data_IF_515201533517
#
_entry.id   IF_515201533517
#
_cell.length_a   1.000
_cell.length_b   1.000
_cell.length_c   1.000
_cell.angle_alpha   90.00
_cell.angle_beta   90.00
_cell.angle_gamma   90.00
#
_symmetry.space_group_name_H-M   'P 1'
#
loop_
_entity.id
_entity.type
_entity.pdbx_description
1 polymer ?
#
# COMPACT_ATOMS: atom_id res chain seq x y z
N UNK A 1 -14.57 12.38 17.41
CA UNK A 1 -13.46 13.05 17.29
C UNK A 1 -12.26 12.32 16.26
N UNK A 2 -12.00 10.76 16.03
CA UNK A 2 -11.22 10.54 14.40
C UNK A 2 -11.76 10.92 13.56
N UNK A 3 -12.90 11.32 12.98
CA UNK A 3 -13.65 12.17 12.22
C UNK A 3 -13.14 13.84 11.90
N UNK A 4 -13.27 14.41 12.87
CA UNK A 4 -12.62 15.20 13.23
C UNK A 4 -11.46 15.87 13.00
N UNK A 5 -9.99 14.71 12.71
CA UNK A 5 -8.87 14.39 12.91
C UNK A 5 -8.17 14.35 11.66
N UNK A 6 -9.65 13.40 10.97
CA UNK A 6 -8.94 12.80 9.83
C UNK A 6 -9.81 14.49 8.44
N UNK A 7 -10.71 14.87 8.99
CA UNK A 7 -10.99 16.05 8.37
C UNK A 7 -9.75 17.03 7.85
N UNK A 8 -9.67 17.60 9.42
CA UNK A 8 -8.46 18.17 9.51
C UNK A 8 -7.28 17.88 9.01
N UNK A 9 -7.20 16.91 8.21
CA UNK A 9 -5.67 16.13 7.87
C UNK A 9 -5.74 17.02 6.33
N UNK A 10 -6.43 17.68 5.76
CA UNK A 10 -6.90 18.80 4.64
C UNK A 10 -5.94 20.21 4.62
N UNK A 11 -6.38 20.51 6.02
CA UNK A 11 -5.75 21.42 6.24
C UNK A 11 -4.67 21.57 6.91
N UNK A 12 -3.99 20.53 7.24
CA UNK A 12 -2.42 20.37 7.71
C UNK A 12 -1.60 19.84 7.12
N UNK A 13 -2.45 19.40 5.48
CA UNK A 13 -1.94 19.63 4.36
C UNK A 13 -1.52 20.53 3.14
N UNK A 14 -2.19 21.80 4.09
CA UNK A 14 -2.71 23.29 3.45
C UNK A 14 -3.41 23.30 1.95
N UNK A 15 -4.81 22.22 2.46
CA UNK A 15 -5.70 22.62 1.53
C UNK A 15 -6.49 24.14 2.05
N UNK A 16 -6.67 25.72 1.02
CA UNK A 16 -7.10 26.03 0.70
C UNK A 16 -8.38 26.62 0.54
N UNK A 17 -9.37 28.05 0.97
CA UNK A 17 -10.47 28.00 0.32
C UNK A 17 -11.03 28.17 -0.95
N UNK A 18 -9.97 28.55 -1.66
CA UNK A 18 -9.62 28.55 -3.39
C UNK A 18 -9.57 26.59 -3.97
N UNK A 19 -9.19 26.23 -3.21
CA UNK A 19 -8.86 24.78 -3.75
C UNK A 19 -10.23 24.02 -4.26
N UNK A 20 -9.94 23.76 -5.49
CA UNK A 20 -10.84 22.68 -6.13
C UNK A 20 -10.17 21.50 -5.77
N UNK A 21 -11.52 20.51 -5.40
CA UNK A 21 -10.83 19.10 -5.00
C UNK A 21 -11.69 18.32 -6.11
N UNK A 22 -10.16 17.25 -6.92
CA UNK A 22 -11.41 16.44 -7.41
C UNK A 22 -11.22 14.93 -7.04
N UNK A 23 -12.27 14.21 -6.53
CA UNK A 23 -12.52 13.15 -6.15
C UNK A 23 -13.05 12.14 -6.90
N UNK A 24 -12.40 10.70 -6.83
CA UNK A 24 -13.12 9.52 -7.78
C UNK A 24 -12.99 8.74 -7.13
N UNK A 25 -12.68 9.04 -5.87
CA UNK A 25 -12.84 7.39 -5.15
C UNK A 25 -14.40 7.27 -4.46
N UNK A 26 -15.06 6.45 -3.86
CA UNK A 26 -16.20 5.46 -3.33
C UNK A 26 -15.95 6.71 -1.83
N UNK A 27 -17.14 7.05 -2.09
CA UNK A 27 -17.92 7.86 -0.60
C UNK A 27 -17.55 6.85 1.03
N UNK A 28 -18.13 5.69 0.34
CA UNK A 28 -17.69 4.73 1.51
C UNK A 28 -16.14 4.68 2.24
N UNK A 29 -15.27 4.83 1.03
CA UNK A 29 -13.92 4.99 1.35
C UNK A 29 -13.60 5.96 2.59
N UNK A 30 -12.75 6.58 3.72
CA UNK A 30 -12.57 7.08 4.25
C UNK A 30 -11.62 8.23 4.08
N UNK A 31 -10.55 8.10 2.72
CA UNK A 31 -10.38 9.01 1.83
C UNK A 31 -11.35 10.04 1.13
N UNK A 32 -11.92 8.93 0.77
CA UNK A 32 -13.13 9.47 -0.10
C UNK A 32 -13.76 11.21 0.42
N UNK A 33 -14.46 10.10 1.51
CA UNK A 33 -15.62 11.25 2.04
C UNK A 33 -15.04 12.12 3.10
N UNK A 34 -13.89 11.45 4.30
CA UNK A 34 -13.38 12.51 4.95
C UNK A 34 -12.22 13.41 4.75
N UNK A 35 -11.43 13.26 4.33
CA UNK A 35 -10.41 13.70 3.34
C UNK A 35 -11.10 14.18 2.31
N UNK A 36 -11.75 14.20 1.46
CA UNK A 36 -11.88 14.82 0.12
C UNK A 36 -13.17 15.44 0.46
N UNK A 37 -14.49 15.23 0.58
CA UNK A 37 -15.64 15.66 1.25
C UNK A 37 -15.63 16.69 2.20
N UNK A 38 -15.35 16.14 3.35
CA UNK A 38 -14.74 16.53 4.98
C UNK A 38 -13.94 17.66 5.04
N UNK A 39 -12.88 17.32 3.88
CA UNK A 39 -12.13 18.40 3.99
C UNK A 39 -12.41 19.44 3.26
N UNK A 40 -13.27 19.29 2.29
CA UNK A 40 -13.83 20.63 1.59
C UNK A 40 -14.67 21.60 2.71
N UNK A 41 -15.77 20.97 3.39
CA UNK A 41 -16.39 21.52 4.33
C UNK A 41 -15.40 21.82 5.51
N UNK A 42 -14.31 21.53 5.66
CA UNK A 42 -12.84 22.38 6.42
C UNK A 42 -12.92 23.49 6.51
N UNK A 43 -12.01 23.58 4.70
CA UNK A 43 -11.45 24.84 5.02
C UNK A 43 -12.46 25.79 3.65
N UNK A 44 -13.92 25.10 3.21
CA UNK A 44 -14.64 26.10 2.29
C UNK A 44 -14.01 25.95 1.18
N UNK A 45 -13.43 25.17 0.63
CA UNK A 45 -13.48 24.44 -0.82
C UNK A 45 -14.11 23.99 -1.25
N UNK A 46 -13.87 23.40 -2.38
CA UNK A 46 -15.17 23.43 -3.57
C UNK A 46 -14.73 22.12 -3.93
N UNK A 47 -15.82 20.95 -3.84
CA UNK A 47 -15.78 19.79 -3.94
C UNK A 47 -16.04 18.97 -5.26
N UNK A 48 -15.37 18.92 -6.58
CA UNK A 48 -15.35 17.84 -7.75
C UNK A 48 -15.68 16.32 -6.99
N UNK A 49 -17.11 15.75 -7.79
CA UNK A 49 -17.33 14.24 -7.25
C UNK A 49 -17.18 13.62 -8.98
N UNK A 50 -17.11 12.61 -8.82
CA UNK A 50 -17.12 11.90 -10.17
C UNK A 50 -17.80 10.51 -9.60
N UNK A 51 -18.94 10.17 -9.95
CA UNK A 51 -19.70 8.74 -9.48
C UNK A 51 -18.75 7.52 -10.06
N UNK A 52 -17.50 7.33 -10.83
CA UNK A 52 -17.18 6.56 -11.28
C UNK A 52 -15.34 7.36 -12.12
N UNK A 53 -14.31 6.32 -11.62
CA UNK A 53 -13.06 6.79 -12.04
C UNK A 53 -12.85 6.47 -13.72
N UNK A 54 -12.11 7.14 -14.25
CA UNK A 54 -12.26 6.81 -15.77
C UNK A 54 -10.66 7.77 -16.01
N UNK A 55 -9.66 6.69 -15.91
CA UNK A 55 -8.84 7.48 -16.62
C UNK A 55 -8.30 8.26 -17.85
N UNK A 56 -8.74 7.91 -18.83
CA UNK A 56 -9.13 8.55 -20.31
C UNK A 56 -9.71 10.22 -20.16
N UNK A 57 -10.53 10.37 -18.90
CA UNK A 57 -11.42 11.56 -19.09
C UNK A 57 -10.82 11.97 -17.68
N UNK A 58 -9.52 11.92 -16.92
CA UNK A 58 -9.21 12.71 -15.53
C UNK A 58 -8.52 13.75 -15.63
N UNK A 59 -7.85 13.65 -16.90
CA UNK A 59 -7.07 15.42 -17.05
C UNK A 59 -8.06 16.23 -17.37
N UNK A 60 -8.83 15.57 -18.67
CA UNK A 60 -9.75 16.73 -18.89
C UNK A 60 -10.84 17.09 -18.05
N UNK A 61 -11.59 16.66 -17.15
CA UNK A 61 -12.17 16.98 -15.86
C UNK A 61 -11.35 17.84 -15.57
N UNK A 62 -9.92 17.53 -15.14
CA UNK A 62 -9.35 18.41 -14.25
C UNK A 62 -8.87 19.71 -14.84
N UNK A 63 -8.92 19.75 -16.51
CA UNK A 63 -8.83 21.38 -17.30
C UNK A 63 -9.94 21.84 -16.91
N UNK A 64 -10.96 20.97 -17.11
CA UNK A 64 -12.85 21.44 -17.35
C UNK A 64 -13.07 22.17 -16.25
N UNK A 65 -12.82 21.70 -14.74
CA UNK A 65 -13.52 22.00 -13.48
C UNK A 65 -11.89 23.20 -12.76
N UNK A 66 -11.10 23.55 -13.13
CA UNK A 66 -10.12 23.83 -12.74
C UNK A 66 -9.40 23.43 -11.56
N UNK A 67 -9.44 22.22 -11.47
CA UNK A 67 -8.84 21.26 -10.08
C UNK A 67 -7.79 21.84 -10.13
N UNK A 68 -7.55 21.89 -8.82
CA UNK A 68 -6.19 22.66 -8.02
C UNK A 68 -5.26 20.82 -7.45
N UNK A 69 -6.76 20.20 -6.60
CA UNK A 69 -6.16 19.06 -5.77
C UNK A 69 -7.04 18.24 -6.28
N UNK A 70 -5.92 16.74 -6.24
CA UNK A 70 -6.52 15.59 -6.78
C UNK A 70 -6.63 14.63 -5.50
N UNK A 71 -7.50 13.68 -5.42
CA UNK A 71 -6.91 12.60 -4.41
C UNK A 71 -7.11 11.29 -5.47
N UNK A 72 -6.12 10.20 -4.92
CA UNK A 72 -5.73 8.97 -4.97
C UNK A 72 -5.69 7.83 -4.29
N UNK A 73 -5.76 7.02 -4.86
CA UNK A 73 -5.15 5.53 -4.59
C UNK A 73 -3.57 5.16 -5.36
N UNK A 74 -2.73 4.34 -5.02
CA UNK A 74 -1.83 4.20 -5.79
C UNK A 74 -2.44 3.98 -7.15
N UNK A 75 -3.25 2.70 -7.22
CA UNK A 75 -3.26 2.34 -8.31
C UNK A 75 -4.46 3.10 -9.87
N UNK A 76 -4.73 4.49 -8.73
CA UNK A 76 -5.34 5.25 -9.82
C UNK A 76 -4.16 5.84 -10.79
N UNK A 77 -3.22 6.19 -9.46
CA UNK A 77 -1.88 6.87 -10.15
C UNK A 77 -1.07 6.29 -11.31
N UNK A 78 -1.37 4.64 -11.27
CA UNK A 78 -0.37 3.81 -12.11
C UNK A 78 -1.19 3.86 -13.65
N UNK A 79 -3.05 3.59 -13.05
CA UNK A 79 -4.04 4.10 -14.70
C UNK A 79 -3.64 5.02 -15.37
N UNK A 80 -3.87 6.21 -14.74
CA UNK A 80 -3.19 7.46 -15.38
C UNK A 80 -1.60 7.72 -16.56
N UNK A 81 -1.02 7.09 -15.29
CA UNK A 81 0.42 6.57 -16.18
C UNK A 81 0.41 5.66 -17.46
N UNK A 82 -0.53 5.01 -17.69
CA UNK A 82 -0.89 3.84 -17.92
C UNK A 82 -1.60 4.26 -19.47
N UNK A 83 -1.97 5.54 -19.15
CA UNK A 83 -2.91 6.10 -20.88
C UNK A 83 -1.90 6.72 -21.78
N UNK A 84 -2.91 6.51 -22.86
CA UNK A 84 -1.20 7.43 -23.86
C UNK A 84 -1.13 8.55 -23.48
N UNK A 85 0.28 8.37 -23.81
CA UNK A 85 0.44 10.11 -24.12
C UNK A 85 -0.15 11.20 -24.47
N UNK A 86 -0.48 12.64 -23.99
CA UNK A 86 -1.14 13.43 -24.87
C UNK A 86 -0.08 14.52 -24.80
N UNK A 87 -0.45 15.97 -25.91
CA UNK A 87 0.81 17.05 -26.17
C UNK A 87 0.45 17.67 -24.70
N UNK A 88 -1.04 17.97 -23.83
CA UNK A 88 -1.06 18.71 -22.95
C UNK A 88 -1.38 17.75 -21.66
N UNK A 89 -0.56 16.59 -21.36
CA UNK A 89 -0.74 16.21 -20.24
C UNK A 89 -0.03 16.82 -19.30
N UNK A 90 0.45 17.70 -19.10
CA UNK A 90 0.82 19.25 -18.31
C UNK A 90 0.28 20.29 -18.14
N UNK A 91 -0.88 20.70 -19.06
CA UNK A 91 -1.76 21.33 -19.31
C UNK A 91 -3.04 21.54 -18.34
N UNK A 92 -2.79 21.83 -16.77
CA UNK A 92 -4.06 21.80 -15.65
C UNK A 92 -3.16 22.57 -14.52
N UNK A 93 -4.02 22.66 -14.04
CA UNK A 93 -4.31 23.88 -12.74
C UNK A 93 -3.45 23.02 -11.29
N UNK A 94 -3.16 21.75 -11.19
CA UNK A 94 -3.59 20.52 -10.64
C UNK A 94 -1.65 20.99 -9.55
N UNK A 95 -1.94 21.45 -8.32
CA UNK A 95 -1.16 21.83 -7.60
C UNK A 95 -0.43 20.77 -6.63
N UNK A 96 -1.32 20.09 -6.12
CA UNK A 96 -0.97 18.52 -5.27
C UNK A 96 -1.89 17.58 -5.42
N UNK A 97 -1.63 16.68 -5.32
CA UNK A 97 -2.26 15.00 -4.84
C UNK A 97 -2.33 15.00 -3.70
N UNK A 98 -3.33 13.98 -3.14
CA UNK A 98 -3.33 13.80 -1.63
C UNK A 98 -3.96 12.10 -1.65
N UNK A 99 -3.30 11.46 -0.87
CA UNK A 99 -3.64 9.88 -1.34
C UNK A 99 -2.46 8.69 -0.30
N UNK A 100 -2.54 7.65 -1.06
CA UNK A 100 -2.07 6.42 -0.19
C UNK A 100 -2.32 5.49 -1.19
N UNK A 101 -0.73 4.56 -0.81
CA UNK A 101 -0.55 3.50 -1.72
C UNK A 101 0.43 3.27 -3.14
N UNK A 102 1.08 4.94 -3.09
CA UNK A 102 2.18 5.14 -3.81
C UNK A 102 3.46 4.58 -4.31
N UNK A 103 3.54 3.66 -4.99
CA UNK A 103 4.34 3.02 -5.19
C UNK A 103 5.77 3.95 -5.93
N UNK A 104 7.21 3.77 -5.49
CA UNK A 104 8.03 4.81 -5.86
C UNK A 104 8.35 4.59 -7.21
N UNK A 105 8.36 3.82 -7.76
CA UNK A 105 8.37 4.39 -9.92
C UNK A 105 7.24 4.87 -10.27
N UNK A 106 5.69 4.44 -9.84
CA UNK A 106 4.46 5.12 -10.40
C UNK A 106 4.78 6.59 -9.82
N UNK A 107 5.35 6.91 -8.43
CA UNK A 107 5.93 8.40 -8.25
C UNK A 107 6.57 9.05 -9.43
N UNK A 108 7.70 8.25 -9.37
CA UNK A 108 8.61 9.10 -10.31
C UNK A 108 8.12 9.47 -11.53
N UNK A 109 7.42 8.27 -12.75
CA UNK A 109 6.73 8.49 -13.91
C UNK A 109 5.56 9.36 -13.71
N UNK A 110 4.93 9.80 -12.61
CA UNK A 110 3.72 10.37 -12.01
C UNK A 110 4.23 11.88 -12.56
N UNK A 111 5.36 12.44 -11.82
CA UNK A 111 5.81 13.32 -11.72
C UNK A 111 6.51 14.03 -13.15
N UNK A 112 7.10 12.77 -13.66
CA UNK A 112 8.28 12.99 -14.93
C UNK A 112 6.73 13.39 -15.96
N UNK A 113 5.97 12.76 -16.03
CA UNK A 113 4.76 12.89 -17.05
C UNK A 113 4.08 14.00 -16.82
N UNK A 114 3.71 13.97 -16.09
CA UNK A 114 2.75 15.25 -15.50
C UNK A 114 2.68 16.40 -15.09
N UNK A 115 3.97 16.57 -14.66
CA UNK A 115 4.87 17.77 -13.82
C UNK A 115 5.29 17.63 -12.05
N UNK A 116 5.33 19.20 -11.68
CA UNK A 116 5.80 18.85 -10.55
C UNK A 116 4.61 19.56 -9.86
N UNK A 117 3.79 18.05 -8.98
CA UNK A 117 2.66 17.99 -8.33
C UNK A 117 3.60 17.83 -7.00
N UNK A 118 2.71 18.28 -6.08
CA UNK A 118 3.33 18.30 -4.38
C UNK A 118 2.65 16.56 -3.97
N UNK A 119 3.28 15.83 -3.96
CA UNK A 119 2.64 14.26 -3.53
C UNK A 119 2.09 14.42 -2.06
N UNK A 120 1.35 14.07 -1.16
CA UNK A 120 1.31 13.85 0.08
C UNK A 120 0.71 12.70 0.20
N UNK A 121 1.58 11.72 0.40
CA UNK A 121 1.47 10.19 0.65
C UNK A 121 0.82 10.10 1.70
N UNK A 122 0.06 9.11 2.67
CA UNK A 122 -0.19 9.35 3.57
C UNK A 122 -0.76 7.62 4.18
N UNK A 123 0.08 7.04 5.37
CA UNK A 123 -0.61 5.74 5.52
C UNK A 123 -1.41 6.14 7.18
N UNK A 124 -2.49 5.26 7.25
CA UNK A 124 -3.94 4.57 8.02
C UNK A 124 -4.71 3.61 7.50
N UNK A 125 -5.18 2.83 8.68
CA UNK A 125 -5.90 2.10 8.91
C UNK A 125 -7.55 2.64 9.40
N UNK A 126 -8.40 2.15 8.97
CA UNK A 126 -10.06 2.83 9.20
C UNK A 126 -10.38 2.12 10.37
N UNK A 127 -9.75 1.30 10.85
CA UNK A 127 -10.06 0.86 12.26
C UNK A 127 -8.82 1.37 13.21
N UNK A 128 -7.75 2.04 12.32
CA UNK A 128 -6.30 2.11 13.49
C UNK A 128 -6.17 3.41 14.10
N UNK A 129 -5.30 3.64 14.97
CA UNK A 129 -5.66 4.37 16.13
C UNK A 129 -4.62 5.41 15.86
N UNK A 130 -3.45 5.44 14.71
CA UNK A 130 -2.57 6.46 14.67
C UNK A 130 -2.45 6.23 13.36
N UNK A 131 -1.94 7.45 12.20
CA UNK A 131 -1.62 7.54 11.04
C UNK A 131 -0.13 8.08 11.06
N UNK A 132 0.49 8.41 9.24
CA UNK A 132 1.41 8.79 8.95
C UNK A 132 1.59 9.44 7.86
N UNK A 133 2.19 10.87 7.59
CA UNK A 133 2.04 11.59 6.48
C UNK A 133 3.56 12.02 6.01
N UNK A 134 3.48 11.93 4.94
CA UNK A 134 4.73 12.60 4.15
C UNK A 134 4.65 13.80 3.83
N UNK A 135 4.74 15.11 4.37
CA UNK A 135 4.86 16.23 4.03
C UNK A 135 6.04 17.05 3.29
N UNK A 136 7.09 15.90 3.15
CA UNK A 136 8.18 16.56 2.50
C UNK A 136 8.48 16.09 1.31
N UNK A 137 7.58 14.77 0.27
CA UNK A 137 8.05 14.68 -0.84
C UNK A 137 8.47 13.32 -1.02
N UNK A 138 9.38 12.60 0.45
CA UNK A 138 10.32 11.66 -0.27
C UNK A 138 9.67 10.80 -0.47
N UNK A 139 10.15 10.66 -1.76
CA UNK A 139 9.62 9.65 -2.91
C UNK A 139 9.45 7.96 -1.93
N UNK A 140 8.68 7.30 -1.88
CA UNK A 140 8.49 5.62 -1.61
C UNK A 140 8.07 5.76 0.33
N UNK A 141 8.59 7.22 0.55
CA UNK A 141 7.81 6.80 2.27
C UNK A 141 6.59 7.12 2.18
N UNK A 142 6.23 6.92 3.71
CA UNK A 142 4.18 6.87 3.57
C UNK A 142 4.64 8.63 4.53
N UNK A 143 5.62 8.24 5.19
CA UNK A 143 5.55 9.26 7.22
C UNK A 143 6.85 9.63 6.69
N UNK A 144 7.17 10.55 8.16
CA UNK A 144 8.56 10.49 8.96
C UNK A 144 8.21 10.58 10.22
N UNK A 145 8.74 9.79 11.31
CA UNK A 145 8.56 9.66 12.69
C UNK A 145 9.28 10.89 13.32
N UNK A 146 8.72 11.53 14.08
CA UNK A 146 8.97 12.47 14.72
C UNK A 146 8.89 12.95 16.09
N UNK A 147 9.40 13.15 17.22
CA UNK A 147 9.26 13.08 18.65
C UNK A 147 7.81 13.44 19.27
N UNK A 148 7.78 14.28 18.01
CA UNK A 148 6.19 14.95 18.69
C UNK A 148 4.82 14.28 18.38
N UNK A 149 4.79 13.67 17.41
CA UNK A 149 4.25 12.36 16.55
C UNK A 149 4.48 11.25 17.75
N UNK A 150 5.22 10.69 18.01
CA UNK A 150 5.35 10.06 19.11
C UNK A 150 5.16 10.28 20.80
N UNK A 151 5.42 11.23 20.68
CA UNK A 151 4.68 11.79 22.16
C UNK A 151 3.07 11.72 22.21
N UNK A 152 2.44 12.06 20.89
CA UNK A 152 1.12 12.20 20.63
C UNK A 152 0.24 10.46 20.94
N UNK A 153 1.05 10.16 19.78
CA UNK A 153 0.24 8.89 19.15
C UNK A 153 1.78 7.99 19.48
N UNK A 154 1.86 7.14 20.42
CA UNK A 154 3.51 6.14 20.67
C UNK A 154 2.96 5.07 19.80
N UNK A 155 3.80 4.57 19.04
CA UNK A 155 3.82 3.64 18.08
C UNK A 155 5.44 3.03 18.32
N UNK A 156 5.59 1.74 18.05
CA UNK A 156 7.10 0.56 17.78
C UNK A 156 6.69 0.50 16.42
N UNK A 157 8.31 -0.06 16.10
CA UNK A 157 8.17 -1.10 15.28
C UNK A 157 8.99 -2.37 16.29
N UNK A 158 8.22 -3.66 15.73
CA UNK A 158 8.66 -5.01 16.75
C UNK A 158 9.04 -5.90 15.78
N UNK A 159 10.14 -6.96 16.48
CA UNK A 159 10.08 -8.07 15.81
C UNK A 159 8.85 -9.20 15.97
N UNK A 160 8.54 -9.20 14.41
CA UNK A 160 7.26 -10.37 14.37
C UNK A 160 7.75 -11.85 13.42
N UNK A 161 7.36 -12.97 14.12
CA UNK A 161 7.69 -14.16 13.11
C UNK A 161 6.42 -14.53 12.11
N UNK A 162 6.76 -14.38 10.97
CA UNK A 162 5.32 -14.38 10.01
C UNK A 162 5.11 -16.01 9.93
N UNK A 163 5.85 -16.88 10.67
CA UNK A 163 5.33 -18.26 10.60
C UNK A 163 4.19 -18.42 11.52
N UNK A 164 4.30 -17.99 12.24
CA UNK A 164 4.02 -18.52 13.97
C UNK A 164 3.04 -17.37 13.74
N UNK A 165 2.62 -16.05 13.18
CA UNK A 165 2.27 -15.05 13.28
C UNK A 165 1.83 -14.22 14.15
N UNK A 166 2.92 -14.32 15.44
CA UNK A 166 3.76 -13.50 16.32
C UNK A 166 4.78 -13.07 16.71
N UNK A 167 4.23 -11.93 17.21
CA UNK A 167 5.77 -11.05 17.84
C UNK A 167 6.62 -12.10 18.56
N UNK A 168 8.01 -11.36 17.89
CA UNK A 168 9.06 -12.10 19.09
C UNK A 168 9.43 -11.57 20.28
N UNK A 169 9.07 -12.37 21.53
CA UNK A 169 9.43 -12.02 22.99
C UNK A 169 11.22 -12.00 23.52
N UNK A 170 11.13 -11.26 24.39
CA UNK A 170 12.68 -12.09 25.21
C UNK A 170 11.82 -12.54 26.16
N UNK A 171 12.97 -12.88 26.84
CA UNK A 171 12.61 -13.72 28.85
C UNK A 171 12.18 -13.02 29.67
N UNK A 172 11.69 -12.12 29.50
CA UNK A 172 10.28 -11.19 30.07
C UNK A 172 8.88 -11.01 29.81
N UNK A 173 9.25 -11.72 28.48
CA UNK A 173 7.56 -11.79 28.06
C UNK A 173 7.22 -10.64 26.55
N UNK A 174 8.58 -9.24 26.94
CA UNK A 174 8.03 -8.25 26.13
C UNK A 174 8.31 -7.92 25.17
N UNK A 175 7.90 -7.67 24.13
CA UNK A 175 8.05 -7.71 22.67
C UNK A 175 9.78 -7.08 22.21
N UNK A 176 10.48 -7.39 21.71
CA UNK A 176 11.66 -6.81 20.68
C UNK A 176 10.98 -5.89 19.77
N UNK A 177 12.48 -4.25 20.04
CA UNK A 177 11.95 -3.21 18.66
C UNK A 177 13.05 -4.11 17.94
N UNK A 178 12.84 -3.32 17.08
CA UNK A 178 13.48 -3.25 15.47
C UNK A 178 14.57 -2.33 15.82
N UNK A 179 15.62 -2.36 14.74
CA UNK A 179 16.45 -1.04 15.04
C UNK A 179 15.70 -0.28 13.47
N UNK A 180 16.96 1.07 13.08
CA UNK A 180 16.88 2.17 11.89
C UNK A 180 17.26 0.78 11.10
N UNK A 181 16.30 0.88 9.55
CA UNK A 181 16.50 -0.08 8.59
C UNK A 181 16.07 -1.65 8.74
N UNK A 182 15.67 -2.09 9.61
CA UNK A 182 15.02 -3.09 9.91
C UNK A 182 13.39 -3.18 9.96
N UNK A 183 12.80 -4.56 9.10
CA UNK A 183 11.25 -4.67 8.90
C UNK A 183 11.06 -4.83 10.43
N UNK A 184 10.13 -4.60 10.48
CA UNK A 184 8.86 -4.95 11.96
C UNK A 184 7.59 -4.82 11.91
N UNK A 185 6.52 -5.06 12.64
CA UNK A 185 5.43 -5.23 12.53
C UNK A 185 4.96 -3.77 13.69
N UNK A 186 4.35 -2.60 12.98
CA UNK A 186 3.68 -1.41 13.58
C UNK A 186 2.42 -2.01 14.57
N UNK A 187 3.25 -1.61 15.79
CA UNK A 187 2.19 -1.49 16.96
C UNK A 187 1.59 0.03 17.69
N UNK A 188 0.61 0.47 17.75
CA UNK A 188 -0.07 1.89 18.15
C UNK A 188 -0.30 1.64 19.63
N UNK A 189 0.75 2.03 20.67
CA UNK A 189 -0.23 2.58 21.92
C UNK A 189 -1.34 2.65 22.16
N UNK A 190 -2.28 1.98 22.52
CA UNK A 190 -3.68 2.23 23.34
C UNK A 190 -3.78 3.46 24.25
N UNK A 191 -3.99 4.18 24.00
CA UNK A 191 -4.32 5.34 25.19
C UNK A 191 -5.77 5.96 24.99
N UNK A 192 -6.05 7.26 26.02
CA UNK A 192 -7.07 8.05 26.10
C UNK A 192 -7.14 8.90 24.71
N UNK A 193 -5.85 9.60 24.06
CA UNK A 193 -5.30 9.86 23.09
C UNK A 193 -6.05 9.64 21.64
N UNK A 194 -5.34 7.95 21.96
CA UNK A 194 -5.24 7.08 20.67
C UNK A 194 -6.12 5.68 21.15
N UNK A 195 -7.41 5.75 21.12
CA UNK A 195 -8.21 4.98 21.38
C UNK A 195 -8.28 3.80 20.48
N UNK A 196 -8.60 2.62 20.35
CA UNK A 196 -8.72 1.65 19.90
C UNK A 196 -10.12 1.30 20.48
N UNK A 197 -11.48 1.35 18.96
CA UNK A 197 -12.87 1.13 19.45
C UNK A 197 -13.17 -0.19 19.29
N UNK A 198 -12.24 -0.88 18.40
CA UNK A 198 -12.48 -2.06 17.65
C UNK A 198 -13.78 -2.29 16.85
N UNK A 199 -13.97 -3.48 16.35
CA UNK A 199 -14.98 -3.61 15.37
C UNK A 199 -16.44 -3.89 16.13
N UNK A 200 -17.31 -3.24 15.32
CA UNK A 200 -18.75 -3.08 15.75
C UNK A 200 -19.12 -4.88 15.68
N UNK A 201 -20.00 -4.89 17.00
CA UNK A 201 -20.69 -6.78 16.72
C UNK A 201 -19.72 -7.55 16.94
N UNK A 202 -18.19 -7.17 17.15
CA UNK A 202 -17.16 -8.18 16.64
C UNK A 202 -16.23 -8.35 17.87
N UNK A 203 -16.33 -8.63 19.37
CA UNK A 203 -15.38 -8.63 20.50
C UNK A 203 -14.27 -9.61 20.05
N UNK A 204 -14.81 -10.83 19.68
CA UNK A 204 -13.18 -11.43 19.34
C UNK A 204 -12.17 -11.18 18.73
N UNK A 205 -12.36 -10.70 17.20
CA UNK A 205 -11.87 -10.03 16.11
C UNK A 205 -10.70 -8.46 16.44
N UNK A 206 -12.22 -7.86 17.49
CA UNK A 206 -11.50 -6.91 18.09
C UNK A 206 -10.19 -7.36 18.96
N UNK A 207 -10.27 -8.17 20.03
CA UNK A 207 -9.15 -8.79 20.91
C UNK A 207 -8.10 -9.00 19.80
N UNK A 208 -8.19 -9.80 18.96
CA UNK A 208 -6.92 -10.36 18.31
C UNK A 208 -6.31 -9.19 17.91
N UNK A 209 -6.77 -7.74 17.86
CA UNK A 209 -5.95 -6.85 17.45
C UNK A 209 -5.31 -6.03 18.36
N UNK A 210 -5.48 -6.32 19.64
CA UNK A 210 -4.99 -5.83 20.94
C UNK A 210 -3.66 -6.78 20.92
N UNK A 211 -2.60 -6.35 21.36
CA UNK A 211 -0.93 -6.82 21.88
C UNK A 211 -1.07 -6.42 23.24
N UNK A 212 -1.09 -7.12 24.14
CA UNK A 212 -0.29 -6.86 25.76
C UNK A 212 1.07 -7.50 25.94
N UNK A 213 1.14 -6.74 26.99
CA UNK A 213 2.67 -6.54 27.22
C UNK A 213 3.71 -6.51 26.36
N UNK A 214 3.64 -5.32 25.25
CA UNK A 214 4.59 -5.48 24.21
C UNK A 214 5.79 -4.24 24.63
N UNK A 215 5.72 -3.30 25.50
CA UNK A 215 7.05 -2.77 26.01
C UNK A 215 7.38 -3.04 27.45
N UNK A 216 6.26 -2.81 28.20
CA UNK A 216 5.70 -3.26 29.60
C UNK A 216 5.08 -3.75 30.39
N UNK A 217 4.89 -4.66 31.40
CA UNK A 217 3.52 -5.05 31.62
C UNK A 217 2.40 -4.49 31.87
N UNK A 218 1.21 -5.14 31.19
CA UNK A 218 0.14 -4.12 31.33
C UNK A 218 0.28 -3.36 30.11
N UNK A 219 0.45 -3.13 29.52
CA UNK A 219 0.28 -2.07 28.20
C UNK A 219 -0.34 -2.79 27.56
N UNK A 220 -1.52 -1.98 26.40
CA UNK A 220 -2.26 -2.55 24.84
C UNK A 220 -1.54 -2.01 24.25
N UNK A 221 -1.42 -2.15 23.30
CA UNK A 221 -1.00 -1.30 21.59
C UNK A 221 -2.04 -2.59 20.52
N UNK A 222 -2.45 -1.39 19.71
CA UNK A 222 -3.23 -1.93 18.16
C UNK A 222 -2.17 -2.34 17.56
N UNK A 223 -2.48 -3.88 16.88
CA UNK A 223 -1.50 -4.20 16.37
C UNK A 223 -2.28 -3.98 14.42
N UNK A 224 -1.65 -3.26 13.83
CA UNK A 224 -1.84 -3.03 12.68
C UNK A 224 -2.13 -4.19 11.41
N UNK A 225 -1.03 -5.40 11.63
CA UNK A 225 -0.96 -6.25 10.85
C UNK A 225 0.18 -6.08 9.97
N UNK A 226 0.70 -4.63 9.30
CA UNK A 226 1.50 -3.90 8.36
C UNK A 226 2.85 -4.32 9.25
N UNK A 227 3.47 -4.97 8.10
CA UNK A 227 5.17 -4.57 8.24
C UNK A 227 5.57 -3.33 7.92
N UNK A 228 6.41 -2.20 8.82
CA UNK A 228 7.11 -1.21 8.25
C UNK A 228 8.65 -1.19 8.41
N UNK A 229 9.75 -0.18 7.82
CA UNK A 229 10.79 0.02 7.90
C UNK A 229 10.66 1.38 8.29
N UNK A 230 11.70 1.98 9.20
CA UNK A 230 12.12 3.19 9.67
C UNK A 230 13.66 3.42 9.37
N UNK A 231 13.82 4.16 8.31
CA UNK A 231 15.52 4.38 8.10
C UNK A 231 16.64 5.54 9.67
N UNK A 232 17.14 5.85 8.50
CA UNK A 232 18.25 6.54 9.54
C UNK A 232 17.91 8.12 9.57
N UNK A 233 17.40 8.60 8.24
CA UNK A 233 16.13 10.03 8.35
C UNK A 233 14.92 10.18 9.59
N UNK A 234 14.73 8.72 9.48
CA UNK A 234 13.63 8.63 10.25
C UNK A 234 12.53 8.98 9.28
N UNK A 235 12.09 8.61 8.11
CA UNK A 235 11.63 8.04 7.29
C UNK A 235 10.73 6.71 7.49
N UNK A 236 9.74 6.65 7.08
CA UNK A 236 8.74 5.26 7.30
C UNK A 236 8.51 4.82 6.17
N UNK A 237 8.18 3.97 6.06
CA UNK A 237 8.55 3.10 4.58
C UNK A 237 7.62 1.56 4.74
N UNK A 238 5.97 1.63 3.81
CA UNK A 238 5.68 0.56 3.73
C UNK A 238 6.40 -0.41 3.74
N UNK A 239 6.00 -1.80 3.93
CA UNK A 239 7.25 -3.41 3.19
C UNK A 239 6.10 -4.15 2.66
N UNK A 240 5.27 -4.53 3.78
CA UNK A 240 4.23 -5.62 3.10
C UNK A 240 3.17 -5.62 4.25
N UNK A 241 2.16 -6.63 4.27
CA UNK A 241 1.29 -6.89 5.18
C UNK A 241 1.42 -8.07 5.55
N UNK A 242 1.71 -8.35 7.16
CA UNK A 242 1.94 -10.00 7.72
C UNK A 242 1.36 -10.81 6.54
N UNK A 243 -0.32 -10.62 6.54
CA UNK A 243 -0.78 -11.81 5.89
C UNK A 243 -0.67 -12.04 4.34
N UNK A 244 0.22 -11.27 3.79
CA UNK A 244 0.53 -11.19 2.51
C UNK A 244 2.17 -11.87 2.21
N UNK A 245 3.22 -11.30 2.99
CA UNK A 245 4.09 -11.60 3.54
C UNK A 245 4.09 -13.54 3.23
N UNK A 246 5.20 -13.94 2.51
CA UNK A 246 5.38 -15.51 2.99
C UNK A 246 7.02 -15.71 3.08
N UNK A 247 7.26 -17.04 3.76
CA UNK A 247 8.64 -17.66 3.97
C UNK A 247 9.04 -18.76 2.93
N UNK A 248 10.22 -18.27 2.32
CA UNK A 248 10.93 -19.52 1.56
C UNK A 248 11.52 -19.74 1.96
N UNK A 249 12.39 -21.26 1.72
CA UNK A 249 13.50 -21.31 2.06
C UNK A 249 14.36 -20.68 3.64
N UNK A 250 13.42 -20.63 4.51
CA UNK A 250 13.75 -20.06 5.91
C UNK A 250 13.96 -17.99 5.42
N UNK A 251 13.66 -17.75 4.18
CA UNK A 251 13.69 -16.36 4.44
C UNK A 251 12.20 -15.57 4.11
N UNK A 252 12.18 -14.38 4.23
CA UNK A 252 10.81 -13.93 4.54
C UNK A 252 10.79 -12.73 3.15
N UNK A 253 9.78 -13.13 2.25
CA UNK A 253 9.86 -12.27 1.38
C UNK A 253 8.44 -11.45 1.13
N UNK A 254 8.27 -9.49 1.15
CA UNK A 254 7.49 -9.36 0.68
C UNK A 254 6.90 -9.24 -0.28
N UNK A 255 5.49 -9.03 -0.49
CA UNK A 255 5.65 -9.09 -1.86
C UNK A 255 5.00 -7.94 -2.87
N UNK A 256 5.29 -6.99 -2.07
CA UNK A 256 5.35 -5.56 -2.67
C UNK A 256 6.59 -5.37 -3.27
N UNK A 257 7.56 -5.57 -2.45
CA UNK A 257 8.82 -5.83 -3.30
C UNK A 257 9.02 -6.86 -4.42
N UNK A 258 8.90 -7.57 -4.87
CA UNK A 258 8.75 -8.54 -5.89
C UNK A 258 8.01 -8.10 -6.73
N UNK A 259 6.87 -7.64 -6.48
CA UNK A 259 5.66 -6.67 -7.18
C UNK A 259 6.33 -5.63 -7.99
N UNK A 260 7.13 -4.67 -7.19
CA UNK A 260 7.92 -3.32 -7.37
C UNK A 260 9.04 -3.66 -8.41
N UNK A 261 9.55 -5.19 -8.25
CA UNK A 261 10.97 -5.06 -9.75
C UNK A 261 9.76 -5.99 -10.65
N UNK A 262 8.76 -7.12 -10.57
CA UNK A 262 8.16 -7.57 -11.30
C UNK A 262 7.75 -6.36 -12.54
N UNK A 263 6.98 -5.24 -12.29
CA UNK A 263 6.37 -3.99 -12.90
C UNK A 263 7.21 -3.67 -13.64
N UNK A 264 8.98 -3.24 -13.63
CA UNK A 264 9.70 -2.99 -14.43
C UNK A 264 9.74 -3.64 -16.04
N UNK A 265 9.29 -4.91 -15.52
CA UNK A 265 9.22 -5.62 -16.75
C UNK A 265 8.30 -4.96 -18.27
N UNK A 266 9.16 -4.85 -19.37
CA UNK A 266 8.90 -4.43 -20.66
C UNK A 266 7.08 -4.30 -20.90
N UNK A 267 7.05 -6.06 -21.02
CA UNK A 267 5.38 -6.46 -21.29
C UNK A 267 4.87 -6.67 -20.81
N UNK A 268 5.06 -6.20 -19.18
CA UNK A 268 4.27 -6.95 -18.03
C UNK A 268 3.63 -5.14 -17.63
N UNK A 269 2.01 -5.38 -17.69
CA UNK A 269 1.21 -3.84 -17.43
C UNK A 269 0.98 -4.24 -15.91
N UNK A 270 0.69 -4.98 -15.11
CA UNK A 270 0.09 -5.88 -13.94
C UNK A 270 0.55 -6.72 -13.46
N UNK A 271 0.98 -6.80 -12.26
CA UNK A 271 1.44 -8.05 -11.50
C UNK A 271 0.48 -8.01 -9.98
N UNK A 272 0.69 -9.33 -9.44
CA UNK A 272 0.08 -9.80 -7.64
C UNK A 272 0.94 -10.75 -7.72
N UNK A 273 1.66 -10.79 -6.39
CA UNK A 273 2.69 -11.54 -6.37
C UNK A 273 2.12 -11.82 -4.60
N UNK A 274 1.96 -13.28 -4.47
CA UNK A 274 1.70 -14.22 -3.64
C UNK A 274 2.83 -15.42 -2.97
N UNK A 275 1.87 -16.11 -1.80
CA UNK A 275 2.50 -17.39 -1.12
C UNK A 275 1.54 -18.22 -1.62
N UNK A 276 2.16 -19.48 -2.58
CA UNK A 276 1.74 -21.12 -2.45
C UNK A 276 2.28 -21.64 -1.60
N UNK A 277 1.39 -22.80 -1.05
CA UNK A 277 1.87 -23.29 -0.24
C UNK A 277 2.54 -25.04 -1.84
N UNK A 278 3.95 -25.40 -1.25
CA UNK A 278 4.07 -26.75 -2.08
C UNK A 278 4.10 -27.65 -1.23
N UNK A 279 3.38 -29.18 -1.51
CA UNK A 279 3.14 -29.97 -1.48
C UNK A 279 4.65 -30.89 -0.52
N UNK A 280 4.60 -31.53 0.41
CA UNK A 280 6.43 -31.65 0.66
C UNK A 280 7.44 -30.50 0.84
N UNK A 281 7.24 -29.11 0.58
CA UNK A 281 8.04 -28.11 1.31
C UNK A 281 7.45 -26.88 2.16
N UNK A 282 8.63 -26.88 3.28
CA UNK A 282 8.09 -26.36 4.04
C UNK A 282 8.14 -24.83 3.55
N UNK A 283 7.33 -23.59 4.16
CA UNK A 283 6.60 -22.46 3.91
C UNK A 283 5.80 -22.91 2.66
N UNK A 284 5.84 -20.95 2.34
CA UNK A 284 5.31 -21.08 0.96
C UNK A 284 6.77 -20.61 -0.44
N UNK A 285 6.48 -20.70 -1.66
CA UNK A 285 6.54 -20.13 -2.36
C UNK A 285 6.10 -18.91 -3.06
N UNK A 286 6.88 -18.09 -3.66
CA UNK A 286 6.35 -17.65 -4.57
C UNK A 286 5.83 -17.45 -5.62
N UNK A 287 4.50 -16.99 -5.65
CA UNK A 287 3.98 -16.94 -7.36
C UNK A 287 3.20 -15.53 -7.88
N UNK A 288 3.76 -15.60 -9.24
CA UNK A 288 2.94 -14.26 -9.76
C UNK A 288 1.72 -14.59 -10.50
N UNK A 289 0.66 -13.36 -10.73
CA UNK A 289 -0.47 -13.66 -11.48
C UNK A 289 -0.02 -12.09 -12.44
N UNK A 290 0.41 -12.20 -13.45
CA UNK A 290 0.75 -11.04 -14.78
C UNK A 290 -0.34 -10.75 -15.48
N UNK A 291 -0.41 -9.50 -15.91
CA UNK A 291 -1.43 -9.19 -16.93
C UNK A 291 -0.46 -8.60 -18.29
N UNK A 292 -0.63 -8.99 -19.05
CA UNK A 292 0.35 -8.05 -20.19
C UNK A 292 0.50 -6.78 -20.63
N UNK A 293 0.98 -6.05 -21.16
CA UNK A 293 0.68 -4.78 -21.69
C UNK A 293 0.06 -5.44 -23.63
N UNK A 294 -1.20 -4.59 -23.39
CA UNK A 294 -1.74 -4.49 -25.15
C UNK A 294 -0.58 -4.80 -26.44
N UNK A 295 -1.02 -5.76 -26.98
CA UNK A 295 0.15 -6.25 -28.24
C UNK A 295 1.23 -7.38 -27.90
N UNK A 296 1.72 -7.28 -26.27
CA UNK A 296 3.05 -7.94 -26.38
C UNK A 296 2.50 -9.20 -25.89
N UNK A 297 3.59 -10.22 -26.23
CA UNK A 297 3.76 -11.47 -25.62
C UNK A 297 4.56 -11.84 -24.59
N UNK A 298 4.33 -12.52 -23.88
CA UNK A 298 5.01 -12.92 -22.93
C UNK A 298 6.59 -14.15 -23.31
N UNK A 299 7.67 -13.39 -22.80
CA UNK A 299 8.71 -13.69 -22.83
C UNK A 299 10.04 -14.26 -22.02
N UNK A 300 9.49 -15.67 -21.56
CA UNK A 300 9.35 -16.04 -20.45
C UNK A 300 11.21 -16.36 -20.07
N UNK A 301 12.14 -16.98 -20.97
CA UNK A 301 13.22 -16.31 -20.98
C UNK A 301 13.96 -15.51 -20.51
N UNK A 302 13.05 -14.02 -20.97
CA UNK A 302 13.74 -12.64 -20.81
C UNK A 302 13.22 -12.74 -18.95
N UNK A 303 11.83 -12.99 -18.62
CA UNK A 303 11.62 -12.69 -17.07
C UNK A 303 12.62 -14.09 -16.49
N UNK A 304 12.90 -14.87 -16.62
CA UNK A 304 13.73 -15.68 -16.03
C UNK A 304 15.45 -15.08 -15.98
N UNK A 305 15.81 -14.53 -16.97
CA UNK A 305 16.91 -13.96 -16.70
C UNK A 305 17.23 -12.72 -15.74
N UNK A 306 15.81 -11.39 -16.17
CA UNK A 306 15.42 -10.66 -15.52
C UNK A 306 15.31 -11.03 -13.49
N UNK A 307 14.64 -11.91 -13.53
CA UNK A 307 14.17 -12.08 -12.12
C UNK A 307 15.66 -12.97 -11.77
N UNK A 308 16.73 -13.40 -12.38
CA UNK A 308 17.80 -13.93 -11.78
C UNK A 308 18.92 -12.39 -11.43
N UNK A 309 18.31 -12.11 -12.05
CA UNK A 309 19.68 -10.57 -11.91
C UNK A 309 19.41 -9.99 -11.00
N UNK A 310 18.20 -9.10 -10.79
CA UNK A 310 17.30 -8.61 -9.67
C UNK A 310 17.12 -9.16 -8.21
N UNK A 311 16.56 -9.76 -8.26
CA UNK A 311 15.68 -10.48 -7.51
C UNK A 311 16.54 -12.09 -6.35
N UNK A 312 16.72 -12.09 -5.34
CA UNK A 312 17.51 -13.60 -4.65
C UNK A 312 16.75 -14.33 -5.09
N UNK A 313 17.21 -15.57 -5.01
CA UNK A 313 16.64 -16.69 -5.55
C UNK A 313 15.38 -17.27 -4.86
N UNK A 314 15.70 -16.81 -3.47
CA UNK A 314 14.23 -17.00 -2.61
C UNK A 314 13.05 -16.29 -3.12
N UNK A 315 13.21 -15.21 -3.59
CA UNK A 315 12.02 -13.98 -3.81
C UNK A 315 11.84 -14.18 -4.79
N UNK A 316 12.36 -15.00 -6.07
CA UNK A 316 12.31 -15.04 -7.23
C UNK A 316 10.72 -15.85 -7.78
N UNK A 317 9.32 -15.45 -7.77
CA UNK A 317 8.42 -16.32 -8.15
C UNK A 317 8.90 -17.57 -8.97
N UNK A 318 8.14 -18.72 -8.46
CA UNK A 318 8.53 -20.48 -9.06
C UNK A 318 7.41 -20.67 -9.74
N UNK A 319 5.90 -19.74 -9.68
CA UNK A 319 5.04 -20.09 -10.35
C UNK A 319 4.60 -18.61 -11.10
N UNK A 320 4.34 -18.51 -12.37
CA UNK A 320 3.69 -17.42 -13.23
C UNK A 320 2.72 -18.00 -13.75
N UNK A 321 1.54 -17.00 -13.50
CA UNK A 321 0.38 -17.20 -14.38
C UNK A 321 -0.04 -15.91 -15.07
N UNK A 322 -0.65 -15.78 -16.17
CA UNK A 322 -1.06 -14.85 -17.25
C UNK A 322 -3.19 -14.83 -16.87
N UNK A 323 -3.14 -13.57 -16.64
CA UNK A 323 -4.34 -13.35 -16.82
C UNK A 323 -4.82 -12.01 -17.61
N UNK A 324 -5.61 -12.11 -18.22
CA UNK A 324 -6.85 -11.08 -18.88
C UNK A 324 -6.97 -9.61 -18.09
N UNK A 325 -7.07 -10.13 -16.66
CA UNK A 325 -7.64 -8.81 -15.73
C UNK A 325 -7.22 -9.23 -14.07
N UNK A 326 -6.43 -8.34 -13.50
CA UNK A 326 -6.26 -8.58 -11.77
C UNK A 326 -7.60 -8.34 -10.80
N UNK A 327 -8.24 -9.00 -10.15
CA UNK A 327 -9.12 -8.83 -9.36
C UNK A 327 -8.76 -7.32 -8.53
N UNK A 328 -9.51 -6.82 -8.29
CA UNK A 328 -9.33 -5.53 -7.41
C UNK A 328 -10.49 -4.91 -6.92
N UNK A 329 -10.36 -4.89 -5.94
CA UNK A 329 -11.85 -4.35 -4.85
C UNK A 329 -12.28 -2.39 -5.12
N UNK A 330 -13.78 -2.91 -4.92
CA UNK A 330 -13.98 -1.47 -5.40
C UNK A 330 -13.43 -0.42 -4.81
N UNK A 331 -12.22 -0.57 -4.00
CA UNK A 331 -11.16 0.55 -3.68
C UNK A 331 -9.95 0.69 -4.15
N UNK A 332 -9.94 -0.02 -5.15
CA UNK A 332 -8.15 -0.16 -6.23
C UNK A 332 -7.56 -1.10 -5.41
N UNK A 333 -7.80 -1.94 -4.22
CA UNK A 333 -7.15 -2.82 -3.93
C UNK A 333 -6.87 -3.78 -4.26
N UNK A 334 -5.99 -4.49 -4.53
CA UNK A 334 -5.64 -5.78 -5.42
C UNK A 334 -6.10 -7.35 -4.70
N UNK A 335 -6.54 -7.98 -5.28
CA UNK A 335 -7.36 -9.54 -4.22
C UNK A 335 -5.79 -10.38 -4.33
N UNK A 336 -5.45 -11.29 -3.39
CA UNK A 336 -4.79 -11.97 -2.93
C UNK A 336 -5.38 -13.48 -3.07
N UNK A 337 -6.67 -13.33 -2.24
CA UNK A 337 -7.27 -14.77 -1.59
C UNK A 337 -7.76 -15.58 -2.39
N UNK A 338 -8.22 -15.18 -3.43
CA UNK A 338 -8.64 -16.28 -4.43
C UNK A 338 -7.29 -16.45 -5.00
N UNK A 339 -6.51 -16.05 -5.31
CA UNK A 339 -5.22 -16.24 -6.16
C UNK A 339 -4.25 -17.64 -4.68
N UNK A 340 -4.14 -17.12 -4.22
CA UNK A 340 -3.99 -18.28 -3.00
C UNK A 340 -4.66 -19.40 -2.38
N UNK A 341 -5.95 -19.27 -3.08
CA UNK A 341 -6.82 -20.77 -2.64
C UNK A 341 -6.61 -21.42 -4.00
N UNK A 342 -6.42 -20.68 -4.92
CA UNK A 342 -6.38 -21.58 -6.72
C UNK A 342 -4.98 -22.09 -6.59
N UNK A 343 -3.98 -21.63 -5.93
CA UNK A 343 -2.67 -22.24 -5.84
C UNK A 343 -2.01 -21.96 -7.80
N UNK A 344 -1.31 -22.95 -7.66
CA UNK A 344 -0.87 -23.43 -9.23
C UNK A 344 -1.12 -24.71 -10.08
N UNK A 345 -2.39 -25.42 -9.29
CA UNK A 345 -3.04 -26.74 -9.55
C UNK A 345 -3.54 -26.29 -11.39
N UNK A 346 -3.13 -26.90 -12.24
CA UNK A 346 -3.16 -26.83 -13.80
C UNK A 346 -4.64 -27.61 -14.05
N UNK A 347 -5.04 -28.49 -13.53
CA UNK A 347 -6.69 -28.68 -13.22
C UNK A 347 -7.81 -27.51 -12.39
N UNK A 348 -7.43 -26.99 -11.82
CA UNK A 348 -7.99 -26.07 -10.89
C UNK A 348 -7.78 -24.42 -11.64
N UNK A 349 -6.73 -24.29 -12.57
CA UNK A 349 -6.76 -22.41 -13.33
C UNK A 349 -6.37 -23.39 -14.20
N UNK A 350 -7.38 -22.65 -15.15
CA UNK A 350 -7.19 -21.98 -16.76
C UNK A 350 -6.30 -20.90 -17.58
N UNK A 351 -6.05 -20.19 -16.75
CA UNK A 351 -5.02 -19.10 -17.58
C UNK A 351 -3.88 -20.36 -17.84
N UNK A 352 -3.02 -19.42 -18.95
CA UNK A 352 -1.76 -19.89 -19.06
C UNK A 352 -0.82 -19.91 -17.86
N UNK A 353 -0.21 -21.38 -17.52
CA UNK A 353 0.78 -21.25 -16.09
C UNK A 353 1.97 -21.38 -16.69
N UNK A 354 3.31 -21.22 -15.44
CA UNK A 354 4.74 -21.35 -16.25
C UNK A 354 4.90 -21.73 -14.74
N UNK A 355 5.87 -22.46 -15.13
CA UNK A 355 7.03 -23.07 -13.52
C UNK A 355 8.56 -22.68 -14.16
N UNK A 356 9.36 -21.92 -13.36
CA UNK A 356 10.44 -21.63 -13.24
C UNK A 356 11.53 -23.01 -12.92
N UNK A 357 12.05 -22.81 -13.64
CA UNK A 357 13.38 -24.14 -14.08
C UNK A 357 14.19 -24.05 -13.30
N UNK A 358 15.14 -24.00 -12.03
CA UNK A 358 16.44 -23.45 -12.08
C UNK A 358 17.20 -24.76 -12.32
N UNK A 359 16.85 -25.59 -13.21
CA UNK A 359 18.05 -26.93 -13.56
C UNK A 359 18.69 -26.66 -14.88
#
# INVERSE_FOLDING_TARGET
MKLMMVANLGRLCGLRPDDVIYTTLPLYHSAGLLIGVGGCFEVGATCVLRAKFSASQFWDDCRRYNVTVIQYVGELMRYLCSTPKRPNDREHGVRMALGNGLRAEVWKEFLRRFGPISIWEFYGATEGNAGFINYTGKIGAVGRANVFLKAFAPFELIKYNVEEDEPVRDERGLCIRVGPGETGLLVIKITKNTPFHGYAGDSQKTEKKVLRDVLVKGDAFFNSGDLLMIDQERFVYFQDRVGDTFRWKGENVATTEVEATLATVDFIQEVNVYGVAVPGCEGRCGMAAIRLKAGATFQGQDLYTFTGDTLPVYAAPRFLRIQDALEVTGTFKQCKGNLVKEGFDPKVIKDPLFFRDDK
#
